data_IF_508806661335
#
_entry.id   IF_508806661335
#
_cell.length_a   1.000
_cell.length_b   1.000
_cell.length_c   1.000
_cell.angle_alpha   90.00
_cell.angle_beta   90.00
_cell.angle_gamma   90.00
#
_symmetry.space_group_name_H-M   'P 1'
#
loop_
_entity.id
_entity.type
_entity.pdbx_description
1 polymer ?
#
# COMPACT_ATOMS: atom_id res chain seq x y z
N UNK A 1 -19.41 11.29 43.31
CA UNK A 1 -19.19 11.51 41.33
C UNK A 1 -17.81 10.72 41.57
N UNK A 2 -17.97 9.67 40.79
CA UNK A 2 -17.15 8.66 40.75
C UNK A 2 -17.41 8.82 38.79
N UNK A 3 -15.56 10.08 38.70
CA UNK A 3 -15.27 9.56 37.18
C UNK A 3 -14.42 8.53 36.98
N UNK A 4 -15.14 7.53 36.55
CA UNK A 4 -14.47 6.77 35.80
C UNK A 4 -13.52 7.03 35.08
N UNK A 5 -12.14 6.76 34.97
CA UNK A 5 -10.93 6.75 34.05
C UNK A 5 -10.72 5.77 33.45
N UNK A 6 -11.67 5.28 32.64
CA UNK A 6 -11.29 4.07 31.89
C UNK A 6 -9.68 4.41 31.09
N UNK A 7 -8.84 4.32 31.30
CA UNK A 7 -7.60 4.29 30.74
C UNK A 7 -7.79 2.92 29.97
N UNK A 8 -8.18 3.15 28.31
CA UNK A 8 -7.85 2.23 27.81
C UNK A 8 -6.64 1.49 27.23
N UNK A 9 -6.90 0.31 28.49
CA UNK A 9 -5.33 -0.06 27.48
C UNK A 9 -5.01 -0.65 26.53
N UNK A 10 -4.05 0.03 26.07
CA UNK A 10 -3.59 0.10 24.55
C UNK A 10 -3.59 -1.36 24.79
N UNK A 11 -4.83 -1.87 24.04
CA UNK A 11 -4.45 -3.50 23.56
C UNK A 11 -3.29 -4.25 23.43
N UNK A 12 -2.74 -4.97 24.23
CA UNK A 12 -0.91 -5.38 24.02
C UNK A 12 -1.24 -6.63 22.22
N UNK A 13 -0.19 -5.57 21.61
CA UNK A 13 -0.54 -5.92 20.38
C UNK A 13 -0.42 -7.56 20.47
N UNK A 14 -1.16 -8.65 19.60
CA UNK A 14 -0.57 -10.18 19.89
C UNK A 14 0.68 -10.07 18.67
N UNK A 15 1.58 -9.91 19.48
CA UNK A 15 2.72 -10.14 18.61
C UNK A 15 3.05 -11.65 18.17
N UNK A 16 2.99 -12.62 17.09
CA UNK A 16 3.27 -13.38 16.08
C UNK A 16 4.71 -13.85 16.83
N UNK A 17 5.09 -15.36 16.82
CA UNK A 17 6.15 -16.15 16.56
C UNK A 17 6.75 -16.57 15.91
N UNK A 18 7.41 -15.23 14.62
CA UNK A 18 8.08 -15.86 13.57
C UNK A 18 8.21 -17.40 13.37
N UNK A 19 8.56 -17.87 14.08
CA UNK A 19 9.20 -19.65 13.75
C UNK A 19 8.24 -20.94 14.00
N UNK A 20 6.62 -20.37 14.15
CA UNK A 20 5.84 -21.14 14.15
C UNK A 20 4.55 -20.63 13.00
N UNK A 21 5.45 -19.30 12.23
CA UNK A 21 4.09 -19.01 10.79
C UNK A 21 4.61 -19.90 9.64
N UNK A 22 3.73 -20.42 9.11
CA UNK A 22 3.79 -21.39 7.62
C UNK A 22 3.41 -20.26 6.67
N UNK A 23 3.84 -19.82 5.93
CA UNK A 23 2.76 -19.14 4.56
C UNK A 23 3.04 -20.03 3.65
N UNK A 24 2.29 -20.16 2.91
CA UNK A 24 2.12 -20.63 1.64
C UNK A 24 1.20 -19.65 0.20
N UNK A 25 1.82 -19.67 -0.47
CA UNK A 25 1.21 -18.97 -1.95
C UNK A 25 0.29 -20.08 -2.81
N UNK A 26 -1.36 -19.99 -2.64
CA UNK A 26 -2.32 -20.38 -3.32
C UNK A 26 -1.93 -19.89 -5.25
N UNK A 27 -2.33 -20.61 -6.15
CA UNK A 27 -2.78 -20.87 -7.09
C UNK A 27 -3.60 -19.14 -7.37
N UNK A 28 -4.34 -18.87 -6.64
CA UNK A 28 -5.02 -17.71 -7.02
C UNK A 28 -4.54 -16.50 -6.08
N UNK A 29 -2.89 -16.36 -5.81
CA UNK A 29 -2.49 -15.35 -5.57
C UNK A 29 -2.38 -15.54 -3.53
N UNK A 30 -3.37 -15.73 -3.43
CA UNK A 30 -3.52 -14.98 -1.85
C UNK A 30 -2.65 -16.41 -1.20
N UNK A 31 -2.40 -15.86 0.03
CA UNK A 31 -1.30 -16.83 1.34
C UNK A 31 -2.52 -17.08 2.14
N UNK A 32 -1.96 -18.58 2.35
CA UNK A 32 -2.60 -19.32 3.15
C UNK A 32 -1.88 -19.29 4.68
N UNK A 33 -2.29 -19.11 5.90
CA UNK A 33 -1.39 -19.30 6.91
C UNK A 33 -1.32 -20.45 7.72
N UNK A 34 -0.46 -21.45 8.31
CA UNK A 34 -0.82 -22.89 9.04
C UNK A 34 -0.18 -21.80 10.25
N UNK A 35 -0.61 -21.84 12.03
CA UNK A 35 -0.63 -21.46 12.50
C UNK A 35 -0.94 -21.93 13.59
N UNK A 36 0.03 -22.77 14.63
CA UNK A 36 -0.81 -23.69 15.93
C UNK A 36 -1.85 -24.52 15.58
N UNK A 37 -1.81 -25.36 13.95
CA UNK A 37 -2.59 -26.45 13.93
C UNK A 37 -3.63 -25.91 13.56
N UNK A 38 -3.65 -24.95 13.17
CA UNK A 38 -5.11 -23.77 12.40
C UNK A 38 -4.38 -23.47 10.87
N UNK A 39 -5.68 -24.22 9.57
CA UNK A 39 -4.76 -23.29 8.93
C UNK A 39 -6.10 -22.06 8.09
N UNK A 40 -5.52 -21.00 7.84
CA UNK A 40 -6.18 -19.24 7.66
C UNK A 40 -6.31 -19.15 6.30
N UNK A 41 -7.45 -19.38 5.66
CA UNK A 41 -6.94 -18.99 4.05
C UNK A 41 -6.98 -17.93 4.27
N UNK A 42 -6.55 -17.82 2.75
CA UNK A 42 -6.57 -15.74 2.35
C UNK A 42 -6.24 -14.62 3.35
N UNK A 43 -5.69 -14.94 4.04
CA UNK A 43 -4.77 -14.14 5.22
C UNK A 43 -4.41 -12.66 3.86
N UNK A 44 -4.44 -11.43 5.23
CA UNK A 44 -4.32 -10.70 3.84
C UNK A 44 -3.37 -9.68 5.24
N UNK A 45 -2.12 -10.14 5.04
CA UNK A 45 -0.71 -8.82 5.82
C UNK A 45 -0.77 -7.43 5.46
N UNK A 46 -0.59 -6.51 6.28
CA UNK A 46 -0.82 -5.00 5.76
C UNK A 46 0.02 -4.85 6.95
N UNK A 47 1.13 -4.01 6.33
CA UNK A 47 1.97 -2.94 6.69
C UNK A 47 0.77 -1.79 7.92
N UNK A 48 1.17 -1.80 9.22
CA UNK A 48 0.87 -0.93 9.98
C UNK A 48 1.44 0.59 10.51
N UNK A 49 2.92 0.66 9.29
CA UNK A 49 3.78 1.79 9.38
C UNK A 49 4.48 1.61 8.15
N UNK A 50 3.70 1.82 6.88
CA UNK A 50 4.16 1.59 5.92
C UNK A 50 5.28 3.13 5.35
N UNK A 51 5.38 3.62 5.71
CA UNK A 51 5.80 4.95 5.54
C UNK A 51 7.42 4.96 6.39
N UNK A 52 7.38 4.42 7.44
CA UNK A 52 8.95 3.90 8.44
C UNK A 52 9.17 2.93 7.99
N UNK A 53 8.98 1.77 8.18
CA UNK A 53 9.24 0.61 7.70
C UNK A 53 8.54 -0.58 6.62
N UNK A 54 9.44 -1.42 5.71
CA UNK A 54 8.84 -1.95 4.98
C UNK A 54 8.46 -3.16 5.40
N UNK A 55 9.02 -3.80 6.89
CA UNK A 55 9.85 -5.08 7.30
C UNK A 55 9.05 -5.13 8.88
N UNK A 56 8.55 -3.77 9.31
CA UNK A 56 8.06 -4.32 10.77
C UNK A 56 6.84 -4.41 10.76
N UNK A 57 6.03 -4.27 12.35
CA UNK A 57 4.96 -4.39 11.79
C UNK A 57 3.62 -4.38 10.69
N UNK A 58 3.89 -5.94 10.87
CA UNK A 58 2.71 -6.69 9.53
C UNK A 58 1.85 -7.08 10.55
N UNK A 59 0.37 -6.45 10.65
CA UNK A 59 -0.69 -7.15 10.85
C UNK A 59 -1.32 -8.50 9.82
N UNK A 60 -1.20 -9.80 10.66
CA UNK A 60 -1.81 -10.50 9.75
C UNK A 60 -3.45 -10.68 9.86
N UNK A 61 -4.16 -10.51 8.93
CA UNK A 61 -5.64 -10.96 9.01
C UNK A 61 -6.30 -11.62 8.14
N UNK A 62 -7.38 -12.02 8.39
CA UNK A 62 -8.63 -13.12 7.43
C UNK A 62 -9.88 -12.87 7.56
N UNK A 63 -10.44 -12.67 6.15
CA UNK A 63 -11.77 -12.77 6.05
C UNK A 63 -12.76 -14.67 6.71
N UNK A 64 -13.28 -13.86 7.68
CA UNK A 64 -14.29 -15.06 8.22
C UNK A 64 -15.65 -15.69 7.20
N UNK A 65 -16.09 -16.77 7.93
CA UNK A 65 -17.34 -16.86 7.21
C UNK A 65 -18.24 -15.69 6.93
N UNK A 66 -18.90 -15.04 8.24
CA UNK A 66 -19.35 -13.68 7.86
C UNK A 66 -18.89 -12.57 7.15
N UNK A 67 -17.72 -12.90 5.91
CA UNK A 67 -17.43 -11.87 5.68
C UNK A 67 -16.61 -10.53 6.70
N UNK A 68 -16.04 -11.00 7.90
CA UNK A 68 -15.71 -10.08 8.46
C UNK A 68 -13.91 -10.08 8.76
N UNK A 69 -12.76 -8.97 8.67
CA UNK A 69 -11.61 -8.80 8.79
C UNK A 69 -11.47 -9.40 9.95
N UNK A 70 -11.08 -10.44 10.46
CA UNK A 70 -10.39 -11.19 12.07
C UNK A 70 -8.82 -10.48 11.90
N UNK A 71 -8.37 -9.69 13.19
CA UNK A 71 -6.83 -10.26 13.01
C UNK A 71 -6.48 -11.40 13.69
N UNK A 72 -5.47 -12.00 13.39
CA UNK A 72 -4.62 -13.42 13.70
C UNK A 72 -3.44 -12.90 14.83
N UNK A 73 -2.84 -11.53 14.60
CA UNK A 73 -1.75 -10.58 15.32
C UNK A 73 -0.88 -10.16 14.27
N UNK A 74 0.18 -9.62 15.31
CA UNK A 74 1.03 -8.80 14.51
C UNK A 74 2.68 -9.48 14.33
N UNK A 75 3.22 -9.91 13.22
CA UNK A 75 5.08 -9.62 12.72
C UNK A 75 5.53 -8.87 13.41
N UNK A 76 6.40 -8.63 14.57
CA UNK A 76 7.27 -7.63 14.51
C UNK A 76 7.91 -7.04 13.75
N UNK A 77 8.70 -8.17 13.15
CA UNK A 77 9.84 -8.11 12.01
C UNK A 77 9.64 -9.38 11.14
N UNK A 78 9.46 -9.16 9.70
CA UNK A 78 9.29 -10.27 9.12
C UNK A 78 11.06 -10.97 8.85
N UNK A 79 11.61 -10.00 9.12
CA UNK A 79 13.51 -10.35 8.75
C UNK A 79 13.46 -11.63 10.33
N UNK A 80 12.47 -11.97 10.92
CA UNK A 80 13.01 -13.04 11.76
C UNK A 80 12.26 -14.10 11.56
N UNK A 81 11.99 -14.27 10.40
CA UNK A 81 11.40 -15.68 9.51
C UNK A 81 12.16 -16.32 9.25
N UNK A 82 12.07 -17.35 8.84
CA UNK A 82 12.93 -18.78 7.73
C UNK A 82 13.08 -17.66 6.48
N UNK A 83 14.03 -17.61 5.62
CA UNK A 83 14.59 -17.18 3.80
C UNK A 83 13.55 -17.39 3.26
N UNK A 84 13.13 -18.34 3.67
CA UNK A 84 12.10 -18.64 2.00
C UNK A 84 10.83 -17.93 2.79
N UNK A 85 10.17 -17.79 4.15
CA UNK A 85 8.95 -17.82 4.41
C UNK A 85 9.18 -16.09 4.47
N UNK A 86 10.58 -15.20 4.84
CA UNK A 86 10.65 -14.15 4.42
C UNK A 86 10.93 -13.65 2.83
N UNK A 87 11.26 -14.10 1.84
CA UNK A 87 10.60 -13.92 0.43
C UNK A 87 9.90 -13.97 0.18
N UNK A 88 8.78 -14.51 0.53
CA UNK A 88 7.29 -14.77 0.29
C UNK A 88 6.93 -14.04 0.82
N UNK A 89 6.96 -13.43 1.53
CA UNK A 89 6.17 -12.52 2.54
C UNK A 89 6.97 -11.18 2.02
N UNK A 90 8.16 -10.99 1.98
CA UNK A 90 8.51 -9.53 0.90
C UNK A 90 7.68 -9.36 -0.04
N UNK A 91 7.64 -10.59 -1.07
CA UNK A 91 7.51 -10.37 -2.03
C UNK A 91 6.15 -10.33 -2.51
N UNK A 92 5.31 -10.56 -1.45
CA UNK A 92 4.13 -10.91 -1.05
C UNK A 92 3.59 -9.15 -1.28
N UNK A 93 4.27 -8.38 0.00
CA UNK A 93 3.90 -6.84 0.26
C UNK A 93 4.58 -6.17 -0.76
N UNK A 94 5.48 -6.26 -1.31
CA UNK A 94 6.07 -5.31 -2.67
C UNK A 94 5.04 -5.40 -3.53
N UNK A 95 4.63 -6.23 -3.67
CA UNK A 95 3.30 -6.31 -4.79
C UNK A 95 2.55 -5.88 -4.20
N UNK A 96 1.63 -6.14 -3.20
CA UNK A 96 0.55 -5.60 -2.73
C UNK A 96 0.84 -3.60 -2.61
N UNK A 97 1.67 -3.00 -2.82
CA UNK A 97 2.46 -1.97 -2.28
C UNK A 97 2.85 -1.78 -3.16
N UNK A 98 2.66 -1.78 -4.19
CA UNK A 98 3.77 -1.43 -5.54
C UNK A 98 2.63 -0.32 -5.94
N UNK A 99 3.48 1.04 -6.33
CA UNK A 99 2.91 2.23 -6.90
C UNK A 99 3.97 2.18 -8.14
N UNK A 100 4.11 2.52 -9.14
CA UNK A 100 4.96 2.99 -9.86
C UNK A 100 5.15 4.65 -10.00
N UNK A 101 6.41 4.89 -9.72
CA UNK A 101 7.32 6.24 -9.52
C UNK A 101 6.71 6.93 -11.32
N UNK A 102 6.60 8.28 -11.28
CA UNK A 102 6.04 9.16 -12.49
C UNK A 102 7.61 9.68 -12.67
N UNK A 103 8.20 9.23 -14.01
CA UNK A 103 9.42 9.88 -14.34
C UNK A 103 9.69 10.51 -15.49
N UNK A 104 8.25 11.12 -16.21
CA UNK A 104 7.90 12.17 -17.01
C UNK A 104 6.43 12.57 -17.02
N UNK A 105 6.26 13.70 -17.68
CA UNK A 105 4.93 14.07 -18.00
C UNK A 105 4.82 14.63 -19.11
N UNK A 106 4.03 13.87 -20.34
CA UNK A 106 4.01 14.07 -21.38
C UNK A 106 3.16 15.19 -22.07
N UNK A 107 1.99 15.08 -21.04
CA UNK A 107 0.75 16.15 -21.19
C UNK A 107 -0.31 15.48 -20.08
N UNK A 108 -1.32 16.37 -19.64
CA UNK A 108 -2.03 16.63 -18.82
C UNK A 108 -3.43 16.84 -19.63
N UNK A 109 -4.30 16.02 -19.79
CA UNK A 109 -5.76 17.13 -20.80
C UNK A 109 -6.90 16.48 -19.67
N UNK A 110 -7.66 17.81 -19.33
CA UNK A 110 -8.79 17.52 -18.57
C UNK A 110 -10.21 17.81 -19.49
N UNK A 111 -10.72 16.89 -19.40
CA UNK A 111 -12.54 16.35 -19.97
C UNK A 111 -13.15 17.21 -20.11
N UNK A 112 -13.17 18.52 -19.34
CA UNK A 112 -14.07 19.27 -18.58
C UNK A 112 -15.29 18.97 -18.25
N UNK A 113 -15.04 17.68 -17.41
CA UNK A 113 -15.99 16.80 -16.11
C UNK A 113 -15.34 16.23 -15.15
N UNK A 114 -14.30 16.90 -14.78
CA UNK A 114 -13.80 16.42 -13.34
C UNK A 114 -13.11 15.32 -13.40
N UNK A 115 -12.35 14.79 -14.91
CA UNK A 115 -11.57 13.73 -15.18
C UNK A 115 -10.16 14.48 -15.66
N UNK A 116 -8.66 14.06 -15.51
CA UNK A 116 -7.71 14.27 -16.23
C UNK A 116 -7.43 13.11 -16.90
N UNK A 117 -6.23 13.29 -18.14
CA UNK A 117 -5.80 12.28 -18.36
C UNK A 117 -4.58 12.80 -18.48
N UNK A 118 -3.19 11.85 -17.81
CA UNK A 118 -2.12 12.13 -17.67
C UNK A 118 -1.19 10.90 -18.77
N UNK A 119 -0.55 11.46 -19.56
CA UNK A 119 0.09 10.60 -20.51
C UNK A 119 1.32 11.04 -19.70
N UNK A 120 2.26 9.61 -19.46
CA UNK A 120 3.51 9.84 -18.46
C UNK A 120 4.34 8.49 -18.72
N UNK A 121 5.33 8.67 -18.31
CA UNK A 121 6.53 7.23 -18.31
C UNK A 121 6.53 7.13 -16.75
N UNK A 122 6.80 6.01 -16.88
CA UNK A 122 6.54 5.18 -15.20
C UNK A 122 7.39 4.55 -15.69
N UNK A 123 7.88 3.63 -13.85
CA UNK A 123 8.63 2.48 -13.87
C UNK A 123 7.97 1.39 -14.37
N UNK A 124 6.64 1.59 -14.63
CA UNK A 124 6.19 -0.02 -15.21
C UNK A 124 5.76 0.37 -16.88
N UNK A 125 6.28 1.51 -17.08
CA UNK A 125 6.42 1.85 -18.60
C UNK A 125 5.70 3.04 -18.88
N UNK A 126 4.96 3.04 -20.17
CA UNK A 126 4.22 4.32 -20.58
C UNK A 126 2.75 4.09 -20.14
N UNK A 127 1.96 4.66 -19.80
CA UNK A 127 0.98 4.93 -19.17
C UNK A 127 0.12 6.27 -19.47
N UNK A 128 -1.42 6.06 -19.86
CA UNK A 128 -2.19 6.86 -19.91
C UNK A 128 -3.28 7.00 -18.94
N UNK A 129 -2.73 7.87 -17.56
CA UNK A 129 -3.61 7.13 -16.21
C UNK A 129 -5.10 8.47 -16.27
N UNK A 130 -5.64 7.85 -16.05
CA UNK A 130 -6.94 8.24 -16.04
C UNK A 130 -7.41 8.81 -14.43
N UNK A 131 -7.13 9.80 -14.13
CA UNK A 131 -7.80 10.21 -13.07
C UNK A 131 -9.07 11.18 -12.91
N UNK A 132 -9.81 10.14 -12.24
CA UNK A 132 -11.40 10.88 -11.31
C UNK A 132 -11.29 11.30 -9.94
N UNK A 133 -12.21 12.51 -10.27
CA UNK A 133 -12.64 13.44 -9.12
C UNK A 133 -11.03 13.94 -8.77
N UNK A 134 -10.09 14.63 -9.96
CA UNK A 134 -9.30 14.99 -9.97
C UNK A 134 -8.29 15.83 -8.67
N UNK A 135 -9.48 17.12 -8.18
CA UNK A 135 -8.76 17.85 -7.12
C UNK A 135 -8.76 16.80 -5.55
N UNK A 136 -9.13 15.76 -5.92
CA UNK A 136 -9.01 14.92 -4.61
C UNK A 136 -8.09 13.32 -5.02
N UNK A 137 -7.54 13.15 -6.41
CA UNK A 137 -7.16 11.96 -6.72
C UNK A 137 -5.82 12.19 -7.01
N UNK A 138 -5.22 13.68 -7.47
CA UNK A 138 -4.13 14.39 -8.09
C UNK A 138 -3.70 15.37 -7.34
N UNK A 139 -2.50 14.83 -6.11
CA UNK A 139 -2.16 15.95 -5.01
C UNK A 139 -0.78 16.05 -4.86
N UNK A 140 -0.54 17.04 -4.48
CA UNK A 140 0.85 17.54 -4.40
C UNK A 140 1.17 17.85 -2.89
N UNK A 141 2.18 17.28 -2.55
CA UNK A 141 1.94 17.35 -0.64
C UNK A 141 3.64 18.12 -0.52
N UNK A 142 3.16 18.98 0.58
CA UNK A 142 4.70 19.98 0.76
C UNK A 142 5.27 20.36 -0.82
N UNK A 143 4.69 20.91 -1.43
CA UNK A 143 5.03 21.23 -2.85
C UNK A 143 6.19 20.42 -3.88
N UNK A 144 6.41 19.00 -3.19
CA UNK A 144 7.47 18.53 -4.24
C UNK A 144 6.97 16.50 -4.46
N UNK A 145 6.16 16.30 -3.65
CA UNK A 145 5.42 14.86 -3.58
C UNK A 145 4.25 14.66 -4.20
N UNK A 146 4.58 14.13 -5.38
CA UNK A 146 3.27 14.24 -6.39
C UNK A 146 2.42 12.65 -5.88
N UNK A 147 1.38 12.51 -5.69
CA UNK A 147 0.20 10.74 -5.34
C UNK A 147 -0.94 11.41 -6.20
N UNK A 148 -0.97 10.03 -6.76
CA UNK A 148 -2.07 9.96 -8.04
C UNK A 148 -2.66 8.54 -7.89
N UNK A 149 -3.95 9.35 -7.75
CA UNK A 149 -4.77 7.91 -7.95
C UNK A 149 -5.80 7.57 -9.03
N UNK A 150 -5.63 7.05 -9.70
CA UNK A 150 -6.57 6.07 -10.73
C UNK A 150 -7.95 6.04 -11.00
N UNK A 151 -8.72 5.84 -12.08
CA UNK A 151 -9.64 5.77 -12.25
C UNK A 151 -10.05 3.69 -11.45
N UNK A 152 -9.31 3.37 -11.38
CA UNK A 152 -9.83 1.76 -11.19
C UNK A 152 -8.60 1.62 -9.45
N UNK A 153 -8.15 2.45 -9.33
CA UNK A 153 -7.81 2.72 -7.92
C UNK A 153 -6.18 2.32 -7.78
N UNK A 154 -5.94 2.36 -8.89
CA UNK A 154 -4.12 2.12 -9.06
C UNK A 154 -3.71 3.65 -8.50
N UNK A 155 -2.23 3.27 -8.01
CA UNK A 155 -1.45 3.92 -7.11
C UNK A 155 -0.64 4.49 -7.99
N UNK A 156 -0.13 5.90 -8.24
CA UNK A 156 1.58 6.19 -8.67
C UNK A 156 1.68 7.15 -8.04
N UNK A 157 3.25 7.76 -7.77
CA UNK A 157 3.91 8.96 -7.29
C UNK A 157 4.86 9.32 -8.06
N UNK A 158 5.33 10.57 -7.29
CA UNK A 158 6.94 11.14 -7.82
C UNK A 158 7.38 11.72 -6.45
N UNK A 159 8.44 11.09 -6.03
CA UNK A 159 8.81 11.63 -4.65
C UNK A 159 9.13 13.18 -4.46
N UNK A 160 9.53 13.19 -6.13
CA UNK A 160 10.41 15.26 -5.62
C UNK A 160 10.13 15.32 -7.20
N UNK A 161 9.14 16.09 -7.38
CA UNK A 161 8.52 16.38 -8.71
C UNK A 161 9.97 17.97 -9.77
N UNK A 162 10.44 18.56 -8.65
CA UNK A 162 11.64 19.74 -9.12
C UNK A 162 12.80 18.92 -9.98
N UNK A 163 12.74 17.00 -9.33
CA UNK A 163 13.77 16.48 -10.36
C UNK A 163 13.15 15.77 -11.82
N UNK A 164 11.85 16.05 -12.15
CA UNK A 164 11.17 15.92 -13.82
C UNK A 164 12.36 16.96 -14.32
N UNK A 165 11.81 16.44 -15.53
CA UNK A 165 12.32 17.59 -16.41
C UNK A 165 11.75 18.70 -16.93
N UNK A 166 11.99 20.12 -17.15
CA UNK A 166 11.42 21.28 -17.33
C UNK A 166 10.25 21.09 -18.14
N UNK A 167 10.09 20.46 -19.17
CA UNK A 167 8.38 20.17 -19.79
C UNK A 167 7.30 19.74 -18.56
N UNK A 168 8.19 18.91 -18.14
CA UNK A 168 7.13 18.39 -17.29
C UNK A 168 7.13 19.05 -16.02
N UNK A 169 7.48 19.88 -15.46
CA UNK A 169 7.40 20.54 -14.60
C UNK A 169 6.39 21.69 -15.33
N UNK A 170 6.74 22.59 -16.24
CA UNK A 170 5.71 23.32 -16.91
C UNK A 170 4.32 22.82 -17.06
N UNK A 171 4.28 21.76 -17.38
CA UNK A 171 2.99 21.20 -17.63
C UNK A 171 1.85 20.69 -16.01
N UNK A 172 2.93 20.52 -15.19
CA UNK A 172 2.38 20.14 -13.76
C UNK A 172 2.09 21.31 -12.81
N UNK A 173 2.77 21.93 -13.34
CA UNK A 173 1.70 24.13 -12.74
C UNK A 173 0.98 24.34 -12.85
N UNK A 174 0.12 23.60 -13.79
CA UNK A 174 -0.79 24.39 -15.09
C UNK A 174 -1.96 23.61 -13.99
N UNK A 175 -2.00 22.50 -12.88
CA UNK A 175 -2.51 21.55 -12.29
C UNK A 175 -2.42 21.64 -10.97
N UNK A 176 -1.73 22.03 -10.47
CA UNK A 176 -1.43 22.08 -9.14
C UNK A 176 -1.15 23.83 -8.46
#
# INVERSE_FOLDING_TARGET
MNTNNEIYEVDKLNILDCSKLKFTKESSGYLTLDFDGKIYHKVNPTRLIPFDSKTNFISISYENEDKEFREIGVIKDIREMSDDQYKLMDTFLEYKYYMPEILKIYSIKDNMRGSIFVKSDTTSGEKTICVKDWYQNFKLFNGSYLYVVDADGNKYFCPDVDKLDKKSLQILEMFT
#
